data_IF_066150515633
#
_entry.id   IF_066150515633
#
_cell.length_a   1.000
_cell.length_b   1.000
_cell.length_c   1.000
_cell.angle_alpha   90.00
_cell.angle_beta   90.00
_cell.angle_gamma   90.00
#
_symmetry.space_group_name_H-M   'P 1'
#
loop_
_entity.id
_entity.type
_entity.pdbx_description
1 polymer ?
#
# COMPACT_ATOMS: atom_id res chain seq x y z
N UNK A 1 -16.77 -22.30 19.25
CA UNK A 1 -16.65 -23.32 18.68
C UNK A 1 -17.61 -24.15 19.14
N UNK A 2 -18.29 -25.16 18.07
CA UNK A 2 -18.89 -26.05 18.12
C UNK A 2 -18.38 -27.15 18.85
N UNK A 3 -18.34 -27.87 20.04
CA UNK A 3 -18.03 -29.15 20.36
C UNK A 3 -19.31 -30.12 20.44
N UNK A 4 -18.73 -31.26 19.35
CA UNK A 4 -19.69 -32.12 19.04
C UNK A 4 -19.27 -33.81 19.71
N UNK A 5 -20.12 -34.20 19.79
CA UNK A 5 -19.16 -35.71 20.43
C UNK A 5 -20.38 -37.23 19.95
N UNK A 6 -19.62 -37.55 18.73
CA UNK A 6 -20.46 -38.64 18.13
C UNK A 6 -19.56 -39.63 18.58
N UNK A 7 -20.60 -40.54 19.47
CA UNK A 7 -19.96 -41.26 19.99
C UNK A 7 -20.90 -42.92 20.34
N UNK A 8 -20.57 -44.38 19.33
CA UNK A 8 -21.46 -45.20 19.37
C UNK A 8 -22.99 -44.51 18.85
N UNK A 9 -23.07 -43.89 17.59
CA UNK A 9 -24.26 -43.27 17.26
C UNK A 9 -25.06 -42.66 18.19
N UNK A 10 -24.40 -42.48 19.24
CA UNK A 10 -25.37 -41.40 20.15
C UNK A 10 -24.59 -39.96 19.88
N UNK A 11 -25.45 -38.92 19.30
CA UNK A 11 -24.53 -37.34 19.01
C UNK A 11 -25.10 -36.81 20.18
N UNK A 12 -24.26 -35.87 20.49
CA UNK A 12 -24.35 -34.90 21.83
C UNK A 12 -23.59 -33.17 21.08
N UNK A 13 -24.17 -32.18 21.11
CA UNK A 13 -23.48 -31.03 20.96
C UNK A 13 -23.55 -30.18 22.26
N UNK A 14 -22.53 -29.25 22.38
CA UNK A 14 -22.43 -28.07 23.14
C UNK A 14 -21.54 -26.50 22.59
N UNK A 15 -22.64 -26.09 22.44
CA UNK A 15 -22.28 -24.52 22.05
C UNK A 15 -22.43 -23.53 23.26
N UNK A 16 -21.59 -22.31 23.02
CA UNK A 16 -21.77 -21.18 24.02
C UNK A 16 -20.09 -21.27 24.49
N UNK A 17 -20.39 -19.92 25.78
CA UNK A 17 -18.81 -19.66 26.33
C UNK A 17 -19.26 -20.52 27.48
N UNK A 18 -17.98 -20.14 28.44
CA UNK A 18 -17.86 -20.95 30.02
C UNK A 18 -19.10 -20.51 30.22
N UNK A 19 -19.81 -19.23 30.77
CA UNK A 19 -20.88 -18.97 31.37
C UNK A 19 -22.22 -19.41 30.93
N UNK A 20 -22.36 -19.83 29.47
CA UNK A 20 -23.77 -19.81 28.74
C UNK A 20 -23.40 -20.80 28.17
N UNK A 21 -23.45 -22.11 28.58
CA UNK A 21 -23.87 -23.68 28.03
C UNK A 21 -24.92 -23.95 27.79
N UNK A 22 -24.89 -24.22 26.31
CA UNK A 22 -26.22 -24.84 26.19
C UNK A 22 -26.27 -26.47 25.07
N UNK A 23 -26.47 -27.17 25.44
CA UNK A 23 -26.86 -28.60 25.02
C UNK A 23 -27.83 -28.89 24.24
N UNK A 24 -27.66 -30.29 23.54
CA UNK A 24 -28.46 -30.28 22.35
C UNK A 24 -28.00 -31.79 22.68
N UNK A 25 -28.98 -32.61 22.05
CA UNK A 25 -28.58 -34.36 21.91
C UNK A 25 -29.86 -34.65 21.05
N UNK A 26 -29.18 -35.67 20.08
CA UNK A 26 -30.04 -35.99 19.22
C UNK A 26 -31.05 -36.78 20.08
N UNK A 27 -32.40 -36.70 19.53
CA UNK A 27 -33.41 -37.91 20.00
C UNK A 27 -33.68 -39.65 19.91
N UNK A 28 -32.84 -39.55 18.47
CA UNK A 28 -32.84 -40.76 18.17
C UNK A 28 -30.81 -41.06 17.89
N UNK A 29 -30.89 -42.63 18.18
CA UNK A 29 -29.46 -42.80 17.53
C UNK A 29 -29.02 -42.59 16.03
N UNK A 30 -28.28 -42.62 15.93
CA UNK A 30 -27.44 -41.62 14.06
C UNK A 30 -26.67 -43.08 13.87
N UNK A 31 -27.08 -43.86 13.29
CA UNK A 31 -26.47 -44.96 12.78
C UNK A 31 -25.78 -44.67 11.64
N UNK A 32 -26.12 -44.15 10.97
CA UNK A 32 -25.69 -43.22 9.72
C UNK A 32 -25.23 -41.95 9.55
N UNK A 33 -24.18 -42.42 8.71
CA UNK A 33 -23.45 -39.97 8.62
C UNK A 33 -24.20 -39.29 7.68
N UNK A 34 -25.29 -40.14 6.91
CA UNK A 34 -25.95 -39.07 6.42
C UNK A 34 -26.78 -38.47 7.04
N UNK A 35 -27.40 -38.67 8.18
CA UNK A 35 -28.56 -38.27 9.21
C UNK A 35 -27.83 -37.37 10.11
N UNK A 36 -26.23 -37.27 9.73
CA UNK A 36 -25.41 -36.10 10.47
C UNK A 36 -25.42 -34.65 10.13
N UNK A 37 -25.48 -34.59 8.67
CA UNK A 37 -25.99 -33.20 8.21
C UNK A 37 -27.25 -32.53 8.64
N UNK A 38 -28.61 -33.21 8.96
CA UNK A 38 -29.63 -32.91 9.09
C UNK A 38 -29.64 -32.79 10.71
N UNK A 39 -28.67 -33.54 11.05
CA UNK A 39 -29.31 -33.46 13.09
C UNK A 39 -28.18 -32.40 13.49
N UNK A 40 -27.07 -32.04 12.48
CA UNK A 40 -26.19 -31.17 13.29
C UNK A 40 -26.86 -29.85 12.97
N UNK A 41 -27.62 -29.34 11.83
CA UNK A 41 -28.12 -28.06 11.42
C UNK A 41 -29.21 -28.15 12.38
N UNK A 42 -29.87 -29.03 13.13
CA UNK A 42 -31.09 -28.80 14.22
C UNK A 42 -30.50 -28.47 15.52
N UNK A 43 -29.61 -28.88 15.91
CA UNK A 43 -28.19 -28.83 17.18
C UNK A 43 -28.14 -26.89 17.32
N UNK A 44 -27.72 -26.56 15.55
CA UNK A 44 -27.11 -25.38 15.64
C UNK A 44 -28.13 -24.30 15.86
N UNK A 45 -29.08 -24.63 15.29
CA UNK A 45 -30.65 -24.03 15.29
C UNK A 45 -31.15 -23.82 16.64
N UNK A 46 -31.07 -25.04 17.57
CA UNK A 46 -31.94 -25.18 19.02
C UNK A 46 -30.57 -24.38 20.11
N UNK A 47 -29.27 -24.61 19.87
CA UNK A 47 -28.19 -24.03 20.46
C UNK A 47 -28.02 -22.51 19.85
N UNK A 48 -28.63 -21.97 19.16
CA UNK A 48 -28.56 -20.82 18.57
C UNK A 48 -27.04 -20.45 18.34
N UNK A 49 -26.12 -21.59 17.87
CA UNK A 49 -24.47 -21.13 17.68
C UNK A 49 -24.30 -20.47 16.70
N UNK A 50 -23.25 -18.95 16.81
CA UNK A 50 -23.67 -18.05 16.01
C UNK A 50 -22.09 -18.64 14.80
N UNK A 51 -20.90 -19.34 15.38
CA UNK A 51 -20.21 -19.76 15.08
C UNK A 51 -19.87 -20.94 13.80
N UNK A 52 -18.69 -21.25 12.79
CA UNK A 52 -19.23 -22.26 12.08
C UNK A 52 -17.83 -22.70 12.36
N UNK A 53 -17.07 -22.96 13.25
CA UNK A 53 -16.17 -24.41 13.49
C UNK A 53 -16.78 -25.31 14.24
N UNK A 54 -16.44 -26.24 14.03
CA UNK A 54 -16.60 -27.15 14.89
C UNK A 54 -15.52 -28.33 15.25
N UNK A 55 -15.48 -28.51 16.68
CA UNK A 55 -14.45 -29.98 17.16
C UNK A 55 -15.78 -30.90 17.00
N UNK A 56 -15.02 -32.35 17.23
CA UNK A 56 -15.69 -33.62 16.85
C UNK A 56 -14.79 -34.45 17.59
N UNK A 57 -15.58 -35.07 18.36
CA UNK A 57 -15.14 -36.24 19.29
C UNK A 57 -15.67 -37.61 18.78
N UNK A 58 -15.48 -38.74 18.31
CA UNK A 58 -15.79 -39.57 17.57
C UNK A 58 -15.58 -41.02 18.42
N UNK A 59 -15.92 -41.89 18.53
CA UNK A 59 -16.05 -43.27 18.98
C UNK A 59 -17.32 -43.62 17.80
N UNK A 60 -16.65 -44.69 16.83
CA UNK A 60 -17.62 -45.27 15.98
C UNK A 60 -16.83 -46.67 15.28
N UNK A 61 -17.33 -47.87 15.34
CA UNK A 61 -17.15 -49.40 14.98
C UNK A 61 -16.03 -49.24 13.60
N UNK A 62 -16.03 -48.69 12.82
CA UNK A 62 -14.96 -47.78 11.69
C UNK A 62 -13.44 -47.48 11.85
N UNK A 63 -13.34 -46.96 13.46
CA UNK A 63 -12.22 -46.58 13.70
C UNK A 63 -11.69 -47.36 14.30
N UNK A 64 -10.07 -47.58 13.94
CA UNK A 64 -9.54 -48.64 14.36
C UNK A 64 -7.91 -47.83 14.73
N UNK A 65 -7.70 -48.06 15.90
CA UNK A 65 -6.59 -47.94 16.84
C UNK A 65 -5.32 -48.83 17.04
N UNK A 66 -4.24 -48.75 16.35
CA UNK A 66 -3.47 -49.29 16.69
C UNK A 66 -2.23 -49.17 17.32
N UNK A 67 -0.85 -49.73 18.15
CA UNK A 67 0.06 -49.94 18.45
C UNK A 67 1.10 -49.94 17.66
N UNK A 68 2.42 -49.51 17.16
CA UNK A 68 3.19 -49.89 16.12
C UNK A 68 4.68 -49.65 16.52
N UNK A 69 5.27 -50.61 16.63
CA UNK A 69 6.85 -50.44 16.77
C UNK A 69 7.76 -49.87 15.67
N UNK A 70 8.07 -48.85 15.63
CA UNK A 70 9.02 -48.48 14.29
C UNK A 70 10.40 -48.38 14.76
N UNK A 71 11.09 -49.01 13.99
CA UNK A 71 12.84 -48.85 13.92
C UNK A 71 13.26 -47.87 13.83
N UNK A 72 14.58 -48.11 14.60
CA UNK A 72 15.35 -45.95 14.64
C UNK A 72 15.31 -45.73 12.75
N UNK A 73 14.38 -44.93 12.43
CA UNK A 73 14.98 -44.49 10.95
C UNK A 73 14.63 -43.19 10.97
N UNK A 74 15.14 -42.54 9.68
CA UNK A 74 14.52 -41.01 9.61
C UNK A 74 12.65 -40.76 9.36
N UNK A 75 12.66 -39.58 9.78
CA UNK A 75 11.09 -39.39 9.42
C UNK A 75 10.13 -39.17 8.57
N UNK A 76 11.47 -39.17 7.59
CA UNK A 76 10.57 -39.83 6.08
C UNK A 76 10.41 -41.32 5.77
N UNK A 77 11.15 -41.87 6.04
CA UNK A 77 11.16 -43.41 6.36
C UNK A 77 10.17 -44.19 7.64
N UNK A 78 10.41 -43.37 8.17
CA UNK A 78 9.11 -43.74 9.63
C UNK A 78 7.60 -43.78 8.85
N UNK A 79 7.12 -42.23 8.37
CA UNK A 79 6.08 -41.93 8.10
C UNK A 79 5.52 -43.42 6.63
N UNK A 80 6.74 -43.54 5.81
CA UNK A 80 6.56 -44.96 4.77
C UNK A 80 6.01 -45.99 5.61
N UNK A 81 6.85 -46.60 6.42
CA UNK A 81 6.94 -47.48 7.04
C UNK A 81 5.35 -47.63 8.21
N UNK A 82 4.91 -46.24 9.02
CA UNK A 82 3.41 -46.22 9.23
C UNK A 82 2.21 -46.50 8.04
N UNK A 83 2.94 -46.09 7.37
CA UNK A 83 1.62 -45.69 5.57
C UNK A 83 1.59 -47.16 5.14
N UNK A 84 2.69 -47.97 5.10
CA UNK A 84 2.46 -49.51 5.04
C UNK A 84 1.88 -50.22 6.19
N UNK A 85 1.90 -49.90 7.31
CA UNK A 85 1.77 -50.85 8.61
C UNK A 85 -0.09 -50.41 8.32
N UNK A 86 -0.59 -49.36 8.15
CA UNK A 86 -1.74 -48.87 8.17
C UNK A 86 -2.62 -49.83 6.58
N UNK A 87 -1.92 -49.64 5.58
CA UNK A 87 -2.55 -50.35 4.43
C UNK A 87 -2.78 -51.64 5.10
N UNK A 88 -1.78 -52.31 5.83
CA UNK A 88 -2.23 -54.08 6.29
C UNK A 88 -2.90 -54.04 7.24
N UNK A 89 -3.35 -53.04 8.09
CA UNK A 89 -4.21 -52.96 9.55
C UNK A 89 -5.46 -52.91 9.46
N UNK A 90 -5.53 -51.90 8.08
CA UNK A 90 -6.91 -51.45 8.10
C UNK A 90 -7.73 -53.05 7.99
N UNK A 91 -9.28 -52.66 8.54
CA UNK A 91 -9.90 -53.85 8.63
C UNK A 91 -11.12 -53.45 7.56
N UNK A 92 -11.00 -52.43 6.46
CA UNK A 92 -12.19 -51.84 5.61
C UNK A 92 -11.84 -51.56 4.38
N UNK A 93 -12.63 -51.90 3.57
CA UNK A 93 -11.71 -51.34 1.96
C UNK A 93 -11.65 -50.17 1.95
N UNK A 94 -10.85 -49.77 0.90
CA UNK A 94 -10.04 -47.99 0.08
C UNK A 94 -9.58 -47.46 1.00
N UNK A 95 -9.25 -46.42 0.87
CA UNK A 95 -7.70 -45.50 1.60
C UNK A 95 -8.07 -45.05 2.56
N UNK A 96 -7.38 -45.07 3.75
CA UNK A 96 -7.80 -45.02 5.15
C UNK A 96 -7.36 -43.35 5.25
N UNK A 97 -7.71 -42.63 6.35
CA UNK A 97 -7.57 -41.19 6.58
C UNK A 97 -6.70 -41.74 7.80
N UNK A 98 -5.68 -41.30 8.23
CA UNK A 98 -4.98 -41.44 9.51
C UNK A 98 -3.94 -40.67 9.99
N UNK A 99 -3.55 -40.31 11.35
CA UNK A 99 -2.57 -40.16 11.97
C UNK A 99 -1.94 -40.84 13.28
N UNK A 100 -0.67 -40.22 13.42
CA UNK A 100 0.30 -41.29 14.13
C UNK A 100 0.70 -40.46 15.48
N UNK A 101 0.28 -40.43 16.33
CA UNK A 101 1.09 -39.80 17.83
C UNK A 101 2.44 -40.73 18.07
N UNK A 102 3.21 -39.75 18.81
CA UNK A 102 4.72 -40.61 19.56
C UNK A 102 3.79 -41.56 20.63
N UNK A 103 4.51 -42.82 20.91
CA UNK A 103 3.65 -43.15 22.22
C UNK A 103 5.14 -43.70 23.01
N UNK A 104 4.73 -44.40 23.96
CA UNK A 104 5.95 -44.62 25.22
C UNK A 104 6.27 -45.72 24.84
N UNK A 105 8.20 -46.04 24.48
CA UNK A 105 8.44 -47.19 24.05
C UNK A 105 9.24 -47.78 25.25
N UNK A 106 9.39 -49.60 24.88
CA UNK A 106 10.03 -50.25 26.20
C UNK A 106 11.30 -50.61 25.96
N UNK A 107 11.85 -50.14 24.31
CA UNK A 107 13.32 -50.64 24.01
C UNK A 107 13.39 -49.38 23.16
N UNK A 108 15.16 -49.39 22.66
CA UNK A 108 15.80 -48.68 21.50
C UNK A 108 14.89 -48.70 20.17
N UNK A 109 13.08 -49.03 20.46
CA UNK A 109 12.48 -48.58 19.07
C UNK A 109 11.62 -46.87 19.35
N UNK A 110 11.28 -46.75 18.14
CA UNK A 110 10.15 -45.64 18.52
C UNK A 110 8.96 -46.03 18.53
N UNK A 111 7.97 -45.83 19.07
CA UNK A 111 6.61 -46.13 19.37
C UNK A 111 5.67 -45.40 18.94
N UNK A 112 4.70 -45.60 17.97
CA UNK A 112 3.21 -44.86 17.68
C UNK A 112 1.92 -45.75 17.65
N UNK A 113 1.35 -44.62 18.20
CA UNK A 113 -0.21 -44.97 17.98
C UNK A 113 -1.08 -44.35 17.20
N UNK A 114 -1.19 -44.95 15.96
CA UNK A 114 -2.31 -44.77 14.93
C UNK A 114 -3.60 -45.28 15.08
N UNK A 115 -3.72 -43.68 14.53
CA UNK A 115 -5.55 -43.59 14.90
C UNK A 115 -5.84 -43.60 12.93
N UNK A 116 -7.09 -44.35 12.43
CA UNK A 116 -7.32 -44.37 11.11
C UNK A 116 -8.48 -45.01 11.30
N UNK A 117 -9.26 -44.08 9.81
CA UNK A 117 -10.75 -44.33 9.73
C UNK A 117 -10.73 -44.64 8.07
N UNK A 118 -11.74 -45.06 7.54
CA UNK A 118 -12.39 -45.13 6.17
C UNK A 118 -12.26 -43.50 5.71
N UNK A 119 -11.77 -43.21 4.55
CA UNK A 119 -12.01 -42.03 3.71
C UNK A 119 -13.30 -41.69 3.29
N UNK A 120 -14.17 -42.91 3.11
CA UNK A 120 -15.41 -42.58 2.76
C UNK A 120 -16.09 -41.76 4.10
N UNK A 121 -15.63 -42.06 5.41
CA UNK A 121 -16.57 -41.94 6.59
C UNK A 121 -16.16 -40.48 6.56
N UNK A 122 -14.53 -40.19 6.68
CA UNK A 122 -13.80 -38.98 6.48
C UNK A 122 -14.81 -37.87 5.72
N UNK A 123 -14.90 -38.27 4.90
CA UNK A 123 -15.24 -37.18 4.00
C UNK A 123 -16.57 -37.24 4.11
N UNK A 124 -17.77 -38.14 4.48
CA UNK A 124 -19.04 -37.77 4.41
C UNK A 124 -19.28 -37.25 5.75
N UNK A 125 -18.72 -36.96 6.78
CA UNK A 125 -18.81 -36.33 8.16
C UNK A 125 -18.27 -34.88 7.73
N UNK A 126 -17.00 -34.72 6.71
CA UNK A 126 -16.84 -33.39 6.42
C UNK A 126 -17.82 -33.10 5.43
N UNK A 127 -18.90 -33.34 4.72
CA UNK A 127 -19.73 -33.19 4.02
C UNK A 127 -21.47 -32.92 4.71
N UNK A 128 -21.10 -33.53 5.90
CA UNK A 128 -22.27 -33.41 6.68
C UNK A 128 -22.54 -32.31 7.47
N UNK A 129 -20.95 -31.81 7.97
CA UNK A 129 -20.71 -30.36 8.62
C UNK A 129 -20.64 -29.36 7.75
N UNK A 130 -20.63 -29.60 6.27
CA UNK A 130 -20.37 -28.39 5.56
C UNK A 130 -22.03 -28.01 4.82
N UNK A 131 -22.65 -29.48 4.73
CA UNK A 131 -24.50 -29.00 4.94
C UNK A 131 -25.20 -28.42 5.89
N UNK A 132 -24.49 -28.61 7.35
CA UNK A 132 -24.92 -27.48 8.27
C UNK A 132 -24.31 -26.18 8.30
N UNK A 133 -23.69 -25.94 7.31
CA UNK A 133 -22.70 -24.85 7.36
C UNK A 133 -21.62 -24.46 8.40
N UNK A 134 -21.70 -25.88 9.14
CA UNK A 134 -20.00 -26.00 10.11
C UNK A 134 -18.99 -26.05 8.86
N UNK A 135 -17.83 -26.00 9.62
CA UNK A 135 -16.35 -26.73 9.27
C UNK A 135 -15.47 -27.46 10.88
N UNK A 136 -15.55 -28.38 10.08
CA UNK A 136 -14.89 -29.22 10.88
C UNK A 136 -13.39 -29.00 10.62
N UNK A 137 -12.86 -28.71 12.37
CA UNK A 137 -11.50 -28.13 12.48
C UNK A 137 -10.71 -28.89 13.25
N UNK A 138 -11.24 -30.07 14.17
CA UNK A 138 -10.89 -30.92 14.38
C UNK A 138 -11.40 -32.23 14.78
N UNK A 139 -11.03 -33.29 14.23
CA UNK A 139 -11.80 -34.65 14.36
C UNK A 139 -10.97 -35.51 15.32
N UNK A 140 -10.85 -35.90 16.95
CA UNK A 140 -10.10 -36.77 17.32
C UNK A 140 -10.87 -37.80 17.99
N UNK A 141 -10.52 -39.51 18.18
CA UNK A 141 -10.69 -39.87 19.16
C UNK A 141 -11.48 -39.99 20.22
N UNK A 142 -12.35 -40.68 20.90
CA UNK A 142 -12.58 -40.15 22.07
C UNK A 142 -11.67 -40.98 23.10
N UNK A 143 -11.29 -41.61 23.21
CA UNK A 143 -9.43 -42.18 23.83
C UNK A 143 -8.72 -41.17 23.70
N UNK A 144 -8.77 -40.26 22.78
CA UNK A 144 -7.70 -38.83 23.05
C UNK A 144 -8.21 -38.12 24.30
N UNK A 145 -9.64 -37.70 23.77
CA UNK A 145 -10.10 -36.60 24.77
C UNK A 145 -9.97 -37.52 26.58
N UNK A 146 -9.91 -38.77 26.89
CA UNK A 146 -9.73 -39.87 27.84
C UNK A 146 -8.00 -38.98 28.30
N UNK A 147 -7.11 -39.61 27.72
CA UNK A 147 -6.07 -39.47 27.50
C UNK A 147 -5.93 -37.89 28.04
N UNK A 148 -6.30 -36.79 27.42
CA UNK A 148 -6.08 -35.16 27.59
C UNK A 148 -6.25 -34.95 29.39
N UNK A 149 -7.45 -35.45 29.63
CA UNK A 149 -8.14 -35.55 30.91
C UNK A 149 -7.00 -36.26 31.73
N UNK A 150 -6.61 -37.60 31.40
CA UNK A 150 -5.87 -38.10 32.42
C UNK A 150 -4.24 -37.93 32.75
N UNK A 151 -3.94 -36.88 31.46
CA UNK A 151 -3.04 -36.35 31.57
C UNK A 151 -2.70 -34.86 32.34
N UNK A 152 -3.60 -34.13 32.46
CA UNK A 152 -4.19 -32.86 32.95
C UNK A 152 -4.36 -33.15 34.77
N UNK A 153 -4.85 -34.45 35.13
CA UNK A 153 -5.09 -34.69 36.63
C UNK A 153 -4.12 -35.61 37.63
N UNK A 154 -3.32 -36.54 36.42
CA UNK A 154 -2.49 -37.37 37.16
C UNK A 154 -1.66 -36.76 37.83
N UNK A 155 -1.42 -37.13 39.26
CA UNK A 155 -0.23 -36.81 39.94
C UNK A 155 0.75 -37.64 41.03
N UNK A 156 0.39 -38.88 40.41
CA UNK A 156 1.23 -40.12 39.80
C UNK A 156 2.50 -40.15 39.87
N UNK A 157 3.56 -40.54 40.12
CA UNK A 157 5.02 -40.90 39.72
C UNK A 157 5.02 -42.07 38.81
N UNK A 158 3.82 -42.80 38.52
CA UNK A 158 3.01 -43.67 38.17
C UNK A 158 2.40 -43.82 36.96
N UNK A 159 2.66 -44.91 35.85
CA UNK A 159 1.08 -45.12 34.74
C UNK A 159 0.04 -44.87 35.65
N UNK A 160 -0.98 -44.29 34.79
CA UNK A 160 -2.45 -44.15 35.23
C UNK A 160 -3.38 -44.96 34.21
N UNK A 161 -4.12 -45.98 34.28
CA UNK A 161 -4.94 -46.53 33.33
C UNK A 161 -6.36 -46.26 33.69
N UNK A 162 -6.59 -45.33 32.62
CA UNK A 162 -8.18 -44.80 33.02
C UNK A 162 -9.13 -45.45 31.90
N UNK A 163 -10.64 -46.25 32.77
CA UNK A 163 -11.43 -46.99 32.09
C UNK A 163 -12.85 -46.19 32.28
N UNK A 164 -13.15 -45.46 31.20
CA UNK A 164 -14.26 -44.41 31.18
C UNK A 164 -15.48 -44.48 30.17
N UNK A 165 -16.64 -45.20 30.53
CA UNK A 165 -17.65 -45.40 29.69
C UNK A 165 -18.04 -44.30 28.68
N UNK A 166 -18.56 -44.93 27.44
CA UNK A 166 -19.28 -43.81 26.43
C UNK A 166 -20.27 -44.82 26.02
N UNK A 167 -21.40 -44.53 25.93
CA UNK A 167 -22.28 -44.70 24.92
C UNK A 167 -21.80 -46.25 23.65
N UNK A 168 -22.54 -47.27 24.46
CA UNK A 168 -22.45 -48.91 24.64
C UNK A 168 -21.02 -49.22 24.35
N UNK A 169 -19.79 -48.78 25.01
CA UNK A 169 -18.66 -49.29 24.74
C UNK A 169 -17.76 -48.46 26.29
N UNK A 170 -16.54 -49.06 26.70
CA UNK A 170 -15.60 -48.74 27.24
C UNK A 170 -14.03 -48.42 26.60
N UNK A 171 -13.58 -46.83 26.40
CA UNK A 171 -12.85 -46.19 26.54
C UNK A 171 -11.43 -46.45 27.39
N UNK A 172 -10.42 -47.49 27.09
CA UNK A 172 -9.62 -48.11 28.08
C UNK A 172 -8.07 -46.91 27.11
N UNK A 173 -7.25 -46.63 28.43
CA UNK A 173 -6.66 -45.38 27.98
C UNK A 173 -4.93 -45.59 29.80
N UNK A 174 -4.26 -45.87 28.68
CA UNK A 174 -3.20 -46.05 29.83
C UNK A 174 -2.17 -44.82 29.39
N UNK A 175 -1.81 -44.12 30.45
CA UNK A 175 -0.70 -43.31 29.91
C UNK A 175 0.94 -43.18 31.09
N UNK A 176 1.84 -42.77 30.48
CA UNK A 176 2.99 -42.58 31.72
C UNK A 176 2.22 -41.16 32.36
N UNK A 177 2.98 -40.59 33.36
CA UNK A 177 2.87 -39.52 34.24
C UNK A 177 3.21 -38.26 33.31
N UNK A 178 4.33 -37.96 32.47
CA UNK A 178 4.43 -37.41 31.23
C UNK A 178 3.97 -36.99 30.22
N UNK A 179 2.10 -37.72 30.54
CA UNK A 179 1.47 -37.59 28.98
C UNK A 179 1.64 -38.61 27.85
N UNK A 180 2.67 -39.53 28.33
CA UNK A 180 3.15 -40.09 27.09
C UNK A 180 2.36 -41.04 27.12
N UNK A 181 1.47 -41.65 25.77
CA UNK A 181 0.45 -42.44 25.53
C UNK A 181 0.97 -44.26 25.72
N UNK A 182 0.60 -45.10 26.12
CA UNK A 182 1.07 -46.39 26.25
C UNK A 182 -0.14 -47.39 25.36
N UNK A 183 -1.03 -47.29 25.86
CA UNK A 183 -2.33 -48.18 25.06
C UNK A 183 -3.19 -47.20 25.20
N UNK A 184 -4.18 -47.58 24.20
CA UNK A 184 -5.63 -46.96 23.27
C UNK A 184 -6.17 -48.06 23.30
N UNK A 185 -7.10 -48.54 23.66
CA UNK A 185 -8.54 -49.75 23.00
C UNK A 185 -9.82 -48.64 23.29
N UNK A 186 -10.55 -49.60 22.98
CA UNK A 186 -11.99 -48.95 23.39
C UNK A 186 -12.56 -50.55 22.88
N UNK A 187 -13.49 -50.59 24.13
CA UNK A 187 -14.50 -52.25 24.33
C UNK A 187 -16.09 -51.96 23.73
N UNK A 188 -16.35 -52.60 23.26
CA UNK A 188 -18.17 -52.49 22.92
C UNK A 188 -18.49 -53.01 24.06
N UNK A 189 -19.80 -52.47 24.60
CA UNK A 189 -20.59 -53.34 25.74
C UNK A 189 -20.72 -51.49 27.24
N UNK A 190 -21.38 -51.84 27.53
CA UNK A 190 -21.88 -51.09 29.41
C UNK A 190 -21.30 -51.98 30.62
N UNK A 191 -20.48 -50.84 31.43
CA UNK A 191 -20.61 -51.50 33.04
C UNK A 191 -21.99 -52.37 32.93
N UNK A 192 -23.17 -51.90 32.81
CA UNK A 192 -24.24 -52.54 33.55
C UNK A 192 -24.49 -54.09 32.47
N UNK A 193 -24.42 -53.84 31.98
CA UNK A 193 -24.01 -55.08 30.54
C UNK A 193 -23.44 -56.56 30.88
N UNK A 194 -21.75 -55.67 30.74
CA UNK A 194 -20.79 -56.64 30.21
C UNK A 194 -19.58 -56.15 31.48
N UNK A 195 -20.42 -55.89 32.67
CA UNK A 195 -19.22 -55.99 34.00
C UNK A 195 -17.99 -57.13 34.14
N UNK A 196 -18.17 -58.07 33.80
CA UNK A 196 -17.31 -59.36 34.50
C UNK A 196 -16.12 -59.43 33.50
N UNK A 197 -16.79 -58.71 31.94
CA UNK A 197 -16.02 -58.78 30.62
C UNK A 197 -15.33 -57.55 30.89
N UNK A 198 -15.62 -56.51 30.67
CA UNK A 198 -14.58 -55.38 31.09
C UNK A 198 -13.82 -55.35 32.39
N UNK A 199 -14.00 -55.41 33.49
CA UNK A 199 -12.94 -55.83 34.45
C UNK A 199 -12.37 -56.95 34.14
N UNK A 200 -12.07 -58.11 33.31
CA UNK A 200 -11.30 -58.75 32.74
C UNK A 200 -10.67 -58.04 31.52
N UNK A 201 -10.81 -57.54 31.08
CA UNK A 201 -10.16 -56.53 30.09
C UNK A 201 -9.40 -55.66 30.69
N UNK A 202 -9.93 -54.70 31.76
CA UNK A 202 -9.03 -54.28 32.45
C UNK A 202 -7.86 -54.51 33.36
N UNK A 203 -7.84 -55.72 34.05
CA UNK A 203 -7.40 -56.72 34.31
C UNK A 203 -5.81 -57.37 33.15
N UNK A 204 -6.42 -57.52 31.98
CA UNK A 204 -5.55 -58.06 30.79
C UNK A 204 -4.95 -56.68 31.03
N UNK A 205 -5.21 -55.52 30.96
CA UNK A 205 -4.59 -54.32 30.15
C UNK A 205 -3.51 -54.30 31.62
N UNK A 206 -3.72 -53.98 32.51
CA UNK A 206 -2.62 -54.20 33.88
C UNK A 206 -1.87 -55.05 33.01
N UNK A 207 -2.14 -56.32 33.25
CA UNK A 207 -1.18 -57.21 33.61
C UNK A 207 0.13 -57.15 31.55
N UNK A 208 -0.97 -56.54 30.56
CA UNK A 208 0.00 -56.30 29.61
C UNK A 208 1.13 -55.42 29.67
N UNK A 209 0.90 -54.22 30.37
CA UNK A 209 1.55 -52.69 30.51
C UNK A 209 2.50 -53.08 31.60
N UNK A 210 2.30 -54.58 32.13
CA UNK A 210 3.49 -54.34 33.17
C UNK A 210 4.64 -55.11 32.23
N UNK A 211 3.98 -56.71 31.81
CA UNK A 211 5.13 -57.03 30.75
C UNK A 211 5.25 -56.91 29.60
N UNK A 212 4.75 -55.65 28.85
CA UNK A 212 5.32 -55.21 27.57
C UNK A 212 5.87 -54.27 28.17
N UNK A 213 5.44 -53.23 28.52
CA UNK A 213 6.63 -52.04 28.99
C UNK A 213 7.41 -52.04 30.42
N UNK A 214 7.36 -53.02 31.01
CA UNK A 214 8.00 -53.08 32.08
C UNK A 214 7.35 -51.91 32.87
N UNK A 215 5.95 -51.39 32.82
CA UNK A 215 5.70 -50.50 34.07
C UNK A 215 4.81 -50.78 34.83
N UNK A 216 4.70 -50.51 36.18
CA UNK A 216 3.54 -50.80 37.09
C UNK A 216 2.65 -49.78 36.52
N UNK A 217 0.89 -50.22 36.44
CA UNK A 217 -0.09 -49.25 36.95
C UNK A 217 0.01 -48.85 38.10
N UNK A 218 0.09 -47.23 38.74
CA UNK A 218 -0.08 -47.02 40.02
C UNK A 218 -1.22 -46.71 40.16
N UNK A 219 -2.11 -46.14 39.35
CA UNK A 219 -3.87 -45.51 40.01
C UNK A 219 -4.48 -45.80 38.63
N UNK A 220 -5.96 -46.32 38.57
CA UNK A 220 -6.93 -46.78 37.61
C UNK A 220 -8.07 -46.43 38.27
N UNK A 221 -8.46 -45.29 36.79
CA UNK A 221 -9.15 -44.43 36.75
C UNK A 221 -10.89 -44.87 36.49
N UNK A 222 -11.64 -44.79 36.83
CA UNK A 222 -13.30 -45.37 36.50
C UNK A 222 -14.25 -44.47 36.34
N UNK A 223 -14.37 -44.48 35.35
CA UNK A 223 -15.36 -43.42 35.35
C UNK A 223 -17.12 -43.70 34.48
N UNK A 224 -18.18 -43.74 34.54
CA UNK A 224 -19.13 -44.63 33.87
C UNK A 224 -20.34 -44.27 35.06
N UNK A 225 -21.63 -45.05 34.18
CA UNK A 225 -22.66 -44.79 35.31
C UNK A 225 -23.33 -45.58 36.38
N UNK A 226 -22.50 -45.76 36.78
CA UNK A 226 -23.75 -46.62 37.95
C UNK A 226 -22.90 -47.82 38.78
N UNK A 227 -22.01 -48.62 38.40
CA UNK A 227 -21.45 -49.91 38.97
C UNK A 227 -19.93 -49.91 39.52
N UNK A 228 -19.33 -48.08 39.45
CA UNK A 228 -18.48 -47.97 40.00
C UNK A 228 -18.00 -48.79 41.61
N UNK A 229 -18.50 -48.83 42.46
CA UNK A 229 -18.31 -49.35 44.00
C UNK A 229 -17.76 -50.90 43.92
N UNK A 230 -18.83 -51.29 42.81
CA UNK A 230 -18.56 -53.29 42.63
C UNK A 230 -17.29 -52.98 41.95
N UNK A 231 -16.64 -52.35 40.77
CA UNK A 231 -15.78 -52.46 39.62
C UNK A 231 -14.67 -51.65 41.05
N UNK A 232 -14.73 -51.12 42.34
CA UNK A 232 -13.64 -50.50 42.87
C UNK A 232 -13.58 -52.21 43.79
N UNK A 233 -14.32 -52.86 44.35
CA UNK A 233 -14.48 -54.49 44.89
C UNK A 233 -13.37 -55.30 44.28
N UNK A 234 -14.27 -55.71 42.94
CA UNK A 234 -13.77 -56.48 42.26
C UNK A 234 -12.07 -56.02 41.94
N UNK A 235 -11.63 -55.10 41.35
CA UNK A 235 -10.41 -54.67 41.15
C UNK A 235 -9.68 -54.67 42.15
N UNK A 236 -9.98 -54.20 43.44
CA UNK A 236 -9.31 -53.90 45.07
C UNK A 236 -8.40 -55.19 45.32
N UNK A 237 -9.11 -56.51 45.02
CA UNK A 237 -8.84 -57.64 45.11
C UNK A 237 -7.38 -58.63 44.41
N UNK A 238 -7.27 -57.75 43.34
CA UNK A 238 -6.85 -58.29 42.09
C UNK A 238 -5.12 -57.32 41.47
N UNK A 239 -5.16 -55.84 42.05
CA UNK A 239 -4.67 -55.09 41.67
C UNK A 239 -3.95 -54.10 42.42
N UNK A 240 -2.70 -53.71 42.87
CA UNK A 240 -2.09 -53.10 43.63
C UNK A 240 -1.85 -51.60 43.31
N UNK A 241 -2.95 -51.42 42.48
CA UNK A 241 -3.04 -49.86 42.14
C UNK A 241 -3.99 -49.20 42.83
N UNK A 242 -4.06 -47.79 43.13
CA UNK A 242 -5.06 -46.89 43.93
C UNK A 242 -6.02 -46.52 42.42
N UNK A 243 -7.30 -46.98 42.92
CA UNK A 243 -8.44 -46.86 42.45
C UNK A 243 -9.44 -46.00 42.75
N UNK A 244 -9.11 -44.28 41.26
CA UNK A 244 -10.14 -43.37 41.42
C UNK A 244 -11.05 -43.31 40.38
N UNK A 245 -12.46 -42.79 41.54
CA UNK A 245 -13.27 -42.40 40.66
C UNK A 245 -12.91 -41.25 39.97
N UNK A 246 -13.10 -41.07 38.54
CA UNK A 246 -12.94 -39.99 37.98
C UNK A 246 -14.78 -39.36 37.87
N UNK A 247 -14.93 -38.35 38.16
CA UNK A 247 -15.91 -37.17 38.12
C UNK A 247 -16.19 -37.33 36.72
N UNK A 248 -17.77 -38.33 36.17
CA UNK A 248 -17.83 -38.64 35.08
C UNK A 248 -18.01 -37.50 34.01
N UNK A 249 -17.61 -37.18 33.07
CA UNK A 249 -18.17 -36.07 32.10
C UNK A 249 -19.52 -36.30 32.08
N UNK A 250 -20.62 -35.86 31.97
CA UNK A 250 -21.81 -36.29 31.98
C UNK A 250 -21.99 -36.51 30.50
N UNK A 251 -23.02 -37.09 30.36
CA UNK A 251 -23.37 -38.18 29.08
C UNK A 251 -23.15 -36.91 27.86
N UNK A 252 -23.84 -35.81 27.89
CA UNK A 252 -23.64 -34.34 27.15
C UNK A 252 -22.54 -33.89 27.30
N UNK A 253 -21.79 -33.96 28.29
CA UNK A 253 -20.43 -32.86 28.51
C UNK A 253 -19.46 -33.48 27.58
N UNK A 254 -19.30 -34.92 26.54
CA UNK A 254 -18.20 -35.12 26.04
C UNK A 254 -18.01 -33.97 24.81
N UNK A 255 -19.07 -33.09 24.41
CA UNK A 255 -19.16 -32.30 23.25
C UNK A 255 -18.43 -30.65 23.85
N UNK A 256 -19.19 -31.15 25.03
CA UNK A 256 -18.23 -29.64 26.01
C UNK A 256 -16.51 -29.48 26.19
N UNK A 257 -16.41 -30.67 26.63
CA UNK A 257 -15.13 -31.28 26.58
C UNK A 257 -14.44 -31.02 25.41
N UNK A 258 -14.53 -31.27 24.17
CA UNK A 258 -13.60 -31.24 22.97
C UNK A 258 -13.82 -29.78 22.21
N UNK A 259 -14.55 -29.49 22.76
CA UNK A 259 -14.75 -27.56 22.40
C UNK A 259 -13.50 -27.19 23.07
N UNK A 260 -12.90 -27.65 24.41
CA UNK A 260 -11.51 -26.96 24.53
C UNK A 260 -10.04 -27.35 24.01
N UNK A 261 -10.44 -28.17 22.80
CA UNK A 261 -9.37 -28.73 21.89
C UNK A 261 -9.64 -27.97 20.58
N UNK A 262 -8.55 -27.07 20.37
CA UNK A 262 -8.03 -26.48 19.42
C UNK A 262 -7.30 -26.95 18.71
N UNK A 263 -6.25 -27.54 19.23
CA UNK A 263 -5.18 -28.20 19.15
C UNK A 263 -4.91 -29.46 19.80
N UNK A 264 -6.02 -30.52 19.25
CA UNK A 264 -5.69 -31.80 19.39
C UNK A 264 -4.35 -32.35 18.95
N UNK A 265 -3.69 -33.00 19.42
CA UNK A 265 -2.34 -33.59 19.05
C UNK A 265 -2.65 -34.84 17.97
N UNK A 266 -3.54 -35.63 18.27
CA UNK A 266 -4.37 -36.19 17.34
C UNK A 266 -5.50 -35.85 16.59
N UNK A 267 -5.42 -35.04 15.05
CA UNK A 267 -6.33 -34.46 14.27
C UNK A 267 -6.23 -35.16 13.02
N UNK A 268 -7.48 -36.01 12.61
CA UNK A 268 -7.80 -36.95 11.53
C UNK A 268 -7.91 -35.65 10.46
N UNK A 269 -8.52 -34.59 10.78
CA UNK A 269 -8.49 -33.56 9.76
C UNK A 269 -6.85 -32.92 9.80
N UNK A 270 -6.69 -33.13 7.86
CA UNK A 270 -5.50 -32.80 7.46
C UNK A 270 -5.64 -31.32 7.78
N UNK A 271 -3.76 -30.87 8.13
CA UNK A 271 -3.74 -29.55 7.48
C UNK A 271 -4.18 -28.69 6.22
N UNK A 272 -4.03 -29.36 4.94
CA UNK A 272 -5.01 -29.01 3.88
C UNK A 272 -6.45 -28.44 3.83
N UNK A 273 -6.63 -29.39 4.45
CA UNK A 273 -8.27 -29.01 4.96
C UNK A 273 -8.68 -27.91 5.75
N UNK A 274 -7.86 -28.13 6.83
CA UNK A 274 -8.17 -26.88 7.56
C UNK A 274 -7.62 -25.59 6.52
N UNK A 275 -5.97 -25.46 6.16
CA UNK A 275 -6.00 -24.34 5.23
C UNK A 275 -6.78 -24.27 3.85
N UNK A 276 -7.46 -25.01 3.17
CA UNK A 276 -8.51 -24.90 2.31
C UNK A 276 -9.46 -23.83 2.58
N UNK A 277 -9.76 -23.53 3.37
CA UNK A 277 -10.93 -22.76 3.97
C UNK A 277 -10.05 -20.80 3.79
N UNK A 278 -9.24 -20.97 4.16
CA UNK A 278 -8.44 -19.81 4.26
C UNK A 278 -7.63 -19.46 2.72
N UNK A 279 -7.43 -20.72 1.94
CA UNK A 279 -7.30 -20.90 0.84
C UNK A 279 -8.68 -19.72 -0.29
N UNK A 280 -9.84 -20.34 0.54
CA UNK A 280 -10.78 -19.84 -0.05
C UNK A 280 -11.31 -18.61 0.12
N UNK A 281 -10.89 -17.95 1.01
CA UNK A 281 -11.21 -16.74 1.52
C UNK A 281 -10.17 -15.96 0.73
N UNK A 282 -9.35 -16.28 0.80
CA UNK A 282 -7.82 -15.73 0.15
C UNK A 282 -7.87 -15.24 -1.22
N UNK A 283 -8.90 -16.61 -2.02
CA UNK A 283 -9.20 -16.48 -3.17
C UNK A 283 -10.55 -15.62 -4.06
N UNK A 284 -11.10 -15.98 -2.98
CA UNK A 284 -12.62 -14.33 -3.32
C UNK A 284 -11.82 -13.57 -3.29
N UNK A 285 -11.00 -12.94 -1.97
CA UNK A 285 -10.14 -11.61 -2.31
C UNK A 285 -9.70 -11.32 -3.53
N UNK A 286 -8.43 -12.49 -3.30
CA UNK A 286 -7.77 -11.85 -4.93
C UNK A 286 -8.77 -11.65 -6.21
N UNK A 287 -10.01 -12.65 -6.07
CA UNK A 287 -10.51 -12.36 -7.64
C UNK A 287 -11.77 -11.14 -7.36
N UNK A 288 -11.67 -10.37 -6.07
CA UNK A 288 -12.46 -9.60 -5.92
C UNK A 288 -11.14 -8.03 -6.38
N UNK A 289 -10.32 -8.27 -5.70
CA UNK A 289 -9.03 -6.97 -6.14
C UNK A 289 -8.69 -7.46 -7.02
N UNK A 290 -8.63 -8.32 -8.07
CA UNK A 290 -8.39 -8.54 -9.67
C UNK A 290 -9.11 -7.65 -10.65
N UNK A 291 -11.00 -8.27 -9.98
CA UNK A 291 -11.36 -7.42 -11.08
C UNK A 291 -11.54 -5.76 -10.57
N UNK A 292 -11.25 -5.12 -9.24
CA UNK A 292 -10.75 -3.88 -9.43
C UNK A 292 -10.12 -3.35 -10.23
N UNK A 293 -8.44 -4.03 -9.89
CA UNK A 293 -7.58 -3.72 -10.96
C UNK A 293 -8.09 -3.41 -12.17
N UNK A 294 -8.34 -4.21 -12.93
CA UNK A 294 -8.77 -4.42 -14.31
C UNK A 294 -10.02 -3.50 -14.90
N UNK A 295 -11.25 -3.20 -13.52
CA UNK A 295 -12.11 -2.00 -13.84
C UNK A 295 -11.45 -0.74 -13.83
N UNK A 296 -10.34 -0.91 -12.98
CA UNK A 296 -9.46 0.60 -12.77
C UNK A 296 -8.77 0.83 -14.19
N UNK A 297 -7.98 0.08 -14.66
CA UNK A 297 -7.57 0.18 -15.83
C UNK A 297 -8.17 0.49 -16.61
N UNK A 298 -9.49 0.18 -17.34
CA UNK A 298 -10.50 0.20 -18.31
C UNK A 298 -10.91 1.81 -18.38
N UNK A 299 -10.94 1.72 -16.94
CA UNK A 299 -11.47 3.56 -16.72
C UNK A 299 -10.24 4.13 -17.06
N UNK A 300 -8.79 3.96 -16.37
CA UNK A 300 -7.71 4.93 -16.90
C UNK A 300 -8.02 5.26 -18.41
N UNK A 301 -8.07 3.68 -18.84
CA UNK A 301 -7.62 3.68 -20.51
C UNK A 301 -8.77 4.94 -21.10
N UNK A 302 -10.38 4.95 -20.65
CA UNK A 302 -11.47 5.36 -21.18
C UNK A 302 -11.32 7.25 -21.01
N UNK A 303 -10.76 7.34 -19.78
CA UNK A 303 -10.35 8.34 -19.35
C UNK A 303 -9.29 9.25 -20.13
N UNK A 304 -8.21 8.54 -20.27
CA UNK A 304 -7.16 8.88 -21.33
C UNK A 304 -7.38 9.65 -22.70
N UNK A 305 -8.42 8.62 -23.32
CA UNK A 305 -8.74 8.55 -24.37
C UNK A 305 -9.69 9.67 -24.38
N UNK A 306 -10.57 10.07 -23.49
CA UNK A 306 -11.42 11.30 -23.30
C UNK A 306 -10.61 12.60 -23.86
N UNK A 307 -9.84 12.62 -22.74
CA UNK A 307 -8.35 13.93 -22.47
C UNK A 307 -7.89 14.29 -23.60
N UNK A 308 -7.46 12.51 -24.60
CA UNK A 308 -6.97 13.23 -25.71
C UNK A 308 -7.96 13.56 -26.87
N UNK A 309 -9.28 13.15 -26.91
CA UNK A 309 -10.23 13.66 -27.61
C UNK A 309 -10.37 15.36 -27.20
N UNK A 310 -10.75 15.87 -26.24
CA UNK A 310 -10.48 16.82 -25.47
C UNK A 310 -8.95 17.77 -25.92
N UNK A 311 -8.01 17.32 -25.89
CA UNK A 311 -6.71 17.91 -26.30
C UNK A 311 -6.83 18.18 -27.96
N UNK A 312 -7.31 17.36 -28.68
CA UNK A 312 -7.50 17.27 -30.59
C UNK A 312 -8.58 18.52 -30.66
N UNK A 313 -9.73 18.38 -29.78
CA UNK A 313 -10.96 19.83 -29.97
C UNK A 313 -10.18 21.16 -29.83
N UNK A 314 -9.47 21.24 -28.91
CA UNK A 314 -8.58 22.53 -27.90
C UNK A 314 -7.92 22.61 -29.39
N UNK A 315 -7.27 21.88 -29.59
CA UNK A 315 -5.89 22.88 -30.58
C UNK A 315 -6.41 22.75 -31.63
N UNK A 316 -7.57 21.94 -32.67
CA UNK A 316 -8.27 22.57 -33.74
C UNK A 316 -9.04 24.06 -33.70
N UNK A 317 -9.89 23.97 -32.53
CA UNK A 317 -10.07 25.19 -31.79
C UNK A 317 -8.72 26.47 -31.77
N UNK A 318 -7.79 26.34 -31.05
CA UNK A 318 -6.77 27.02 -30.49
C UNK A 318 -6.14 27.36 -32.38
N UNK A 319 -6.03 26.78 -33.49
CA UNK A 319 -5.70 26.84 -34.59
C UNK A 319 -6.82 27.53 -35.38
N UNK A 320 -7.47 27.30 -35.39
CA UNK A 320 -8.99 28.91 -35.93
C UNK A 320 -8.84 29.92 -35.34
N UNK A 321 -8.37 30.12 -34.17
CA UNK A 321 -8.49 31.46 -33.50
C UNK A 321 -7.12 32.14 -33.88
N UNK A 322 -6.05 30.99 -34.28
CA UNK A 322 -4.68 31.76 -34.70
C UNK A 322 -5.06 32.19 -36.01
N UNK A 323 -5.75 31.60 -36.77
CA UNK A 323 -5.89 31.74 -38.14
C UNK A 323 -6.82 32.92 -38.03
N UNK A 324 -7.57 33.31 -37.81
CA UNK A 324 -8.38 34.29 -37.32
C UNK A 324 -7.65 35.65 -36.99
N UNK A 325 -6.95 35.84 -35.87
CA UNK A 325 -5.94 36.49 -35.42
C UNK A 325 -4.87 36.99 -36.92
N UNK A 326 -4.39 35.95 -37.77
CA UNK A 326 -3.56 36.04 -38.51
C UNK A 326 -4.29 36.72 -39.87
N UNK A 327 -5.33 36.61 -40.14
CA UNK A 327 -6.33 37.12 -40.58
C UNK A 327 -6.69 38.45 -40.20
N UNK A 328 -6.56 38.90 -39.49
CA UNK A 328 -7.22 40.11 -38.53
C UNK A 328 -5.58 41.22 -38.91
N UNK A 329 -4.76 40.44 -38.85
CA UNK A 329 -3.13 41.17 -38.34
C UNK A 329 -2.87 41.42 -39.85
N UNK A 330 -3.06 40.80 -41.13
CA UNK A 330 -3.01 41.12 -42.23
C UNK A 330 -3.24 42.82 -42.79
N UNK A 331 -4.41 42.97 -42.56
CA UNK A 331 -5.09 44.39 -42.76
C UNK A 331 -4.76 45.06 -41.99
N UNK A 332 -4.42 45.11 -40.44
CA UNK A 332 -4.02 45.82 -39.85
C UNK A 332 -2.38 46.44 -40.18
N UNK A 333 -1.71 45.47 -40.80
CA UNK A 333 -0.15 46.07 -41.07
C UNK A 333 -0.13 46.57 -42.17
N UNK A 334 -0.83 46.45 -43.01
CA UNK A 334 -1.03 47.01 -44.22
C UNK A 334 -1.72 48.17 -44.26
N UNK A 335 -2.79 48.83 -43.19
CA UNK A 335 -2.58 49.92 -42.57
C UNK A 335 -2.21 50.97 -41.99
N UNK A 336 -1.52 50.13 -41.37
CA UNK A 336 -0.22 50.86 -40.46
C UNK A 336 0.95 51.09 -41.98
N UNK A 337 1.15 50.14 -42.71
CA UNK A 337 1.84 50.80 -43.60
C UNK A 337 1.94 51.92 -44.92
N UNK A 338 0.47 52.17 -45.00
CA UNK A 338 0.10 52.76 -45.44
C UNK A 338 -0.03 54.20 -44.90
N UNK A 339 0.13 54.32 -43.57
CA UNK A 339 0.03 55.33 -42.52
C UNK A 339 1.19 55.82 -42.65
N UNK A 340 2.69 54.85 -42.27
CA UNK A 340 3.55 55.37 -42.50
C UNK A 340 4.13 55.92 -44.18
N UNK A 341 3.49 55.46 -44.55
CA UNK A 341 3.61 56.36 -46.55
C UNK A 341 3.25 57.39 -45.87
N UNK A 342 1.90 57.71 -46.04
CA UNK A 342 1.69 59.04 -45.78
C UNK A 342 2.08 59.91 -44.90
N UNK A 343 2.71 59.88 -43.50
CA UNK A 343 3.58 60.21 -42.38
C UNK A 343 5.21 60.56 -43.67
N UNK A 344 5.72 60.33 -44.13
CA UNK A 344 6.90 60.69 -45.28
C UNK A 344 6.24 61.54 -46.22
N UNK A 345 5.06 61.62 -46.43
CA UNK A 345 4.81 62.31 -47.57
C UNK A 345 4.11 63.62 -46.91
N UNK A 346 4.04 63.74 -45.66
CA UNK A 346 3.73 64.88 -45.30
C UNK A 346 4.61 65.23 -44.82
N UNK A 347 5.65 64.78 -43.71
CA UNK A 347 7.04 65.21 -43.27
C UNK A 347 7.78 65.86 -44.68
N UNK A 348 7.83 65.40 -46.09
CA UNK A 348 8.43 66.06 -47.01
C UNK A 348 7.72 67.03 -47.40
N UNK A 349 6.35 67.25 -48.00
CA UNK A 349 5.60 68.73 -47.69
C UNK A 349 5.88 69.52 -46.97
N UNK A 350 6.33 69.25 -45.60
CA UNK A 350 6.01 69.93 -44.49
C UNK A 350 8.18 70.76 -44.50
N UNK A 351 8.82 70.13 -45.11
CA UNK A 351 9.95 69.93 -45.76
C UNK A 351 10.04 71.14 -46.19
N UNK A 352 9.36 71.16 -47.48
CA UNK A 352 9.64 71.75 -49.01
C UNK A 352 8.69 73.39 -48.67
N UNK A 353 8.06 73.24 -47.64
CA UNK A 353 7.43 74.94 -47.28
C UNK A 353 8.11 75.74 -46.05
N UNK A 354 9.24 74.83 -45.73
CA UNK A 354 10.12 75.80 -44.79
C UNK A 354 10.98 76.69 -45.06
N UNK A 355 10.94 77.90 -45.27
CA UNK A 355 11.77 79.02 -45.60
C UNK A 355 13.11 78.69 -45.19
N UNK A 356 14.11 78.75 -46.16
CA UNK A 356 15.54 78.53 -46.36
C UNK A 356 16.39 79.30 -45.62
N UNK A 357 15.98 79.15 -43.95
CA UNK A 357 16.58 80.35 -43.03
C UNK A 357 17.63 80.10 -42.83
N UNK A 358 17.94 78.66 -42.67
CA UNK A 358 19.86 78.20 -42.71
C UNK A 358 20.80 78.96 -43.41
N UNK A 359 20.23 78.93 -45.33
CA UNK A 359 20.92 79.51 -46.48
C UNK A 359 21.00 80.96 -45.94
N UNK A 360 19.60 81.54 -45.75
CA UNK A 360 19.46 82.94 -45.63
C UNK A 360 20.85 83.41 -44.50
N UNK A 361 20.46 82.39 -43.37
CA UNK A 361 21.73 83.12 -42.52
C UNK A 361 23.01 82.63 -42.69
N UNK A 362 23.42 81.82 -43.30
CA UNK A 362 24.57 81.26 -43.90
C UNK A 362 25.16 82.59 -45.13
N UNK A 363 24.53 83.29 -45.83
CA UNK A 363 24.58 83.88 -46.97
C UNK A 363 24.95 85.36 -45.86
N UNK A 364 23.93 85.63 -44.90
CA UNK A 364 23.97 86.62 -44.38
C UNK A 364 25.28 86.66 -43.17
N UNK A 365 24.97 85.57 -42.52
CA UNK A 365 27.22 85.80 -41.76
C UNK A 365 27.82 86.33 -42.79
N UNK A 366 28.14 85.33 -44.02
CA UNK A 366 28.85 85.66 -44.51
C UNK A 366 29.64 86.83 -45.43
N UNK A 367 27.82 87.46 -45.43
CA UNK A 367 28.36 89.14 -45.85
C UNK A 367 29.04 90.38 -44.51
N UNK A 368 28.28 89.74 -43.30
CA UNK A 368 29.07 90.37 -42.05
C UNK A 368 30.13 90.31 -41.56
N UNK A 369 31.06 88.96 -41.57
CA UNK A 369 32.14 88.63 -41.47
C UNK A 369 33.36 89.62 -41.83
N UNK A 370 34.19 90.29 -41.00
CA UNK A 370 35.00 91.35 -41.03
C UNK A 370 36.23 90.08 -41.12
N UNK A 371 37.88 90.45 -41.95
CA UNK A 371 39.04 90.17 -41.92
C UNK A 371 39.58 89.83 -40.54
N UNK A 372 39.57 88.61 -40.40
CA UNK A 372 40.40 88.38 -39.02
C UNK A 372 39.76 87.68 -38.20
N UNK A 373 37.77 87.21 -38.95
CA UNK A 373 37.26 86.31 -38.00
C UNK A 373 37.37 84.87 -38.91
N UNK A 374 37.03 83.98 -38.31
CA UNK A 374 36.61 82.57 -38.55
C UNK A 374 35.36 81.99 -37.78
N UNK A 375 34.67 81.68 -38.45
CA UNK A 375 33.42 80.59 -37.65
C UNK A 375 33.74 79.37 -37.82
N UNK A 376 33.48 79.05 -36.22
CA UNK A 376 33.69 76.89 -36.53
C UNK A 376 32.52 76.39 -36.15
N UNK A 377 31.40 76.87 -35.50
CA UNK A 377 30.17 76.35 -35.57
C UNK A 377 29.24 77.38 -35.55
N UNK A 378 28.33 76.81 -36.33
CA UNK A 378 27.13 77.92 -36.31
C UNK A 378 25.75 76.71 -36.27
N UNK A 379 25.51 76.93 -35.37
CA UNK A 379 24.32 75.85 -34.59
C UNK A 379 22.65 76.82 -34.85
N UNK A 380 21.73 76.34 -35.78
CA UNK A 380 20.74 76.52 -35.79
C UNK A 380 19.46 75.79 -34.79
N UNK A 381 18.70 76.49 -34.19
CA UNK A 381 18.00 75.88 -33.03
C UNK A 381 16.72 76.07 -33.18
N UNK A 382 15.38 75.43 -33.38
CA UNK A 382 14.28 75.77 -34.06
C UNK A 382 13.89 76.19 -32.29
N UNK A 383 13.09 77.38 -31.78
CA UNK A 383 12.90 77.97 -30.64
C UNK A 383 11.53 78.27 -30.84
N UNK A 384 10.65 78.43 -29.93
CA UNK A 384 8.89 78.49 -30.27
C UNK A 384 8.29 79.89 -30.86
N UNK A 385 9.64 80.86 -30.87
CA UNK A 385 8.68 82.22 -31.33
C UNK A 385 10.39 82.05 -32.37
N UNK A 386 11.45 81.76 -33.11
CA UNK A 386 12.58 81.75 -33.78
C UNK A 386 13.07 80.97 -33.85
N UNK A 387 14.57 81.33 -34.40
CA UNK A 387 16.03 80.30 -34.54
C UNK A 387 16.92 80.75 -33.50
N UNK A 388 17.13 79.83 -32.77
CA UNK A 388 18.41 80.38 -31.61
C UNK A 388 19.49 79.85 -32.94
N UNK A 389 20.35 80.97 -32.74
CA UNK A 389 21.66 80.77 -33.15
C UNK A 389 22.27 80.68 -32.19
N UNK A 390 23.81 79.87 -32.40
CA UNK A 390 24.54 80.08 -31.64
C UNK A 390 25.65 79.68 -32.76
N UNK A 391 26.43 80.83 -32.33
CA UNK A 391 27.71 81.50 -33.39
C UNK A 391 28.95 80.86 -32.94
N UNK A 392 30.36 80.15 -32.89
CA UNK A 392 31.01 79.95 -32.33
C UNK A 392 32.58 80.11 -33.46
N UNK A 393 33.68 80.82 -32.95
CA UNK A 393 34.39 81.14 -33.92
C UNK A 393 36.37 81.62 -32.77
N UNK A 394 36.80 81.95 -33.84
CA UNK A 394 38.08 82.53 -33.15
C UNK A 394 38.31 84.00 -34.11
N UNK A 395 38.87 85.07 -33.42
CA UNK A 395 39.50 86.45 -33.71
C UNK A 395 40.58 86.41 -33.62
N UNK A 396 41.43 86.80 -34.73
CA UNK A 396 42.80 86.91 -35.00
C UNK A 396 42.93 88.25 -34.98
N UNK A 397 43.88 89.09 -34.05
CA UNK A 397 44.19 90.18 -34.10
C UNK A 397 45.37 91.04 -35.08
N UNK A 398 44.55 91.39 -36.38
CA UNK A 398 45.34 92.42 -36.90
C UNK A 398 45.45 93.77 -36.81
N UNK A 399 46.49 94.50 -36.92
CA UNK A 399 46.94 95.88 -37.13
C UNK A 399 46.32 96.35 -35.95
N UNK A 400 47.03 96.33 -34.53
CA UNK A 400 46.66 97.51 -33.57
C UNK A 400 45.39 97.51 -33.00
N UNK A 401 44.30 96.48 -33.39
CA UNK A 401 42.96 96.42 -32.98
C UNK A 401 42.67 94.99 -32.02
N UNK A 402 41.98 95.30 -31.02
CA UNK A 402 41.68 94.24 -30.05
C UNK A 402 40.77 93.16 -30.82
N UNK A 403 41.11 91.71 -29.93
CA UNK A 403 40.35 90.93 -31.15
C UNK A 403 38.61 91.04 -29.98
N UNK A 404 38.60 91.45 -29.20
CA UNK A 404 37.03 91.86 -28.86
C UNK A 404 36.81 92.77 -29.36
N UNK A 405 37.32 93.80 -30.22
CA UNK A 405 36.61 95.12 -31.05
C UNK A 405 36.44 94.12 -32.26
N UNK A 406 37.01 94.10 -32.57
CA UNK A 406 37.03 92.77 -34.24
C UNK A 406 35.69 91.66 -34.16
N UNK A 407 35.16 91.23 -32.57
CA UNK A 407 34.05 90.43 -32.39
C UNK A 407 33.23 91.44 -32.04
N UNK A 408 33.14 92.86 -31.67
CA UNK A 408 32.23 93.99 -31.62
C UNK A 408 31.56 94.45 -32.79
N UNK A 409 32.19 94.68 -33.59
CA UNK A 409 32.58 94.90 -34.74
C UNK A 409 31.49 94.01 -35.67
N UNK A 410 31.52 92.76 -35.22
CA UNK A 410 30.84 91.43 -36.16
C UNK A 410 29.39 91.56 -35.30
N UNK A 411 29.30 91.67 -34.10
CA UNK A 411 28.40 91.40 -33.52
C UNK A 411 27.29 93.00 -34.20
N UNK A 412 27.65 93.88 -34.03
CA UNK A 412 27.21 95.27 -34.59
C UNK A 412 26.80 95.12 -36.05
N UNK A 413 27.11 94.67 -37.20
CA UNK A 413 27.38 94.64 -38.11
C UNK A 413 26.37 93.63 -38.86
N UNK A 414 26.21 92.29 -37.96
CA UNK A 414 25.33 91.26 -37.99
C UNK A 414 23.42 92.04 -37.41
N UNK A 415 23.78 93.03 -36.28
CA UNK A 415 22.85 93.23 -35.73
C UNK A 415 22.11 94.22 -37.14
N UNK A 416 23.00 95.29 -37.07
CA UNK A 416 22.59 96.21 -38.09
C UNK A 416 22.07 95.93 -39.93
N UNK A 417 22.70 94.22 -40.27
CA UNK A 417 22.73 93.74 -41.73
C UNK A 417 21.12 93.21 -41.78
N UNK A 418 20.71 92.54 -42.90
CA UNK A 418 19.29 92.75 -43.30
C UNK A 418 18.54 90.96 -42.51
N UNK A 419 19.79 90.95 -41.80
CA UNK A 419 19.01 89.40 -40.72
C UNK A 419 18.41 89.98 -39.39
N UNK A 420 18.66 91.16 -39.16
CA UNK A 420 18.17 92.15 -37.43
C UNK A 420 18.89 91.34 -36.60
N UNK A 421 19.77 90.45 -36.68
CA UNK A 421 20.17 89.25 -35.69
C UNK A 421 21.02 90.12 -34.47
N UNK A 422 20.25 89.84 -33.17
CA UNK A 422 20.50 90.33 -31.71
C UNK A 422 21.27 89.03 -31.19
N UNK A 423 22.47 88.86 -31.70
CA UNK A 423 23.88 88.32 -31.23
C UNK A 423 24.49 88.66 -29.55
N UNK A 424 24.49 88.14 -29.05
CA UNK A 424 24.71 88.73 -27.42
C UNK A 424 25.67 87.88 -27.18
N UNK A 425 27.30 88.00 -26.96
CA UNK A 425 28.08 87.38 -25.90
C UNK A 425 27.79 86.43 -24.95
N UNK A 426 27.74 85.30 -25.20
CA UNK A 426 27.71 84.56 -24.18
C UNK A 426 28.82 84.76 -23.34
N UNK A 427 27.98 85.30 -21.74
CA UNK A 427 28.93 85.39 -20.74
C UNK A 427 29.54 84.27 -20.44
N UNK A 428 30.75 84.13 -20.12
CA UNK A 428 31.44 82.84 -20.03
C UNK A 428 31.31 82.46 -18.52
N UNK A 429 29.65 82.13 -17.97
CA UNK A 429 29.37 82.08 -16.75
C UNK A 429 30.50 80.92 -16.50
N UNK A 430 31.67 80.83 -15.49
CA UNK A 430 32.74 80.32 -14.81
C UNK A 430 32.03 79.00 -14.92
N UNK A 431 32.82 77.78 -15.60
CA UNK A 431 31.99 76.57 -16.15
C UNK A 431 31.55 75.99 -14.39
N UNK A 432 30.27 75.82 -13.97
CA UNK A 432 29.70 74.75 -12.97
C UNK A 432 29.67 73.37 -13.89
N UNK A 433 30.94 72.90 -13.91
CA UNK A 433 30.21 71.73 -14.98
C UNK A 433 28.54 71.10 -14.64
N UNK A 434 27.90 70.75 -15.90
CA UNK A 434 26.70 70.54 -15.85
C UNK A 434 26.95 68.74 -15.75
N UNK A 435 26.53 67.59 -14.64
CA UNK A 435 26.84 66.52 -14.70
C UNK A 435 26.37 66.01 -16.16
N UNK A 436 26.85 64.61 -17.30
CA UNK A 436 26.83 64.26 -18.33
C UNK A 436 25.18 63.62 -17.95
N UNK A 437 24.24 64.27 -18.96
CA UNK A 437 22.88 63.93 -19.20
C UNK A 437 23.48 62.88 -20.23
N UNK A 438 23.00 61.37 -20.20
CA UNK A 438 22.89 60.78 -21.40
C UNK A 438 21.77 60.88 -22.14
N UNK A 439 21.89 61.50 -23.19
CA UNK A 439 21.25 61.55 -24.15
C UNK A 439 21.90 60.39 -25.14
N UNK A 440 21.36 59.74 -25.35
CA UNK A 440 21.81 58.54 -26.53
C UNK A 440 21.38 58.88 -27.29
N UNK A 441 21.96 58.16 -28.48
CA UNK A 441 21.55 58.54 -29.90
C UNK A 441 22.18 60.01 -30.64
N UNK A 442 23.52 60.31 -30.19
CA UNK A 442 24.11 60.75 -31.63
C UNK A 442 24.54 59.45 -32.29
N UNK A 443 24.58 59.98 -33.28
CA UNK A 443 24.41 59.82 -34.95
C UNK A 443 26.21 59.50 -35.35
N UNK A 444 26.44 58.18 -35.78
CA UNK A 444 28.17 57.95 -35.32
C UNK A 444 28.52 58.36 -36.44
N UNK A 445 28.68 59.20 -37.32
CA UNK A 445 29.07 60.29 -38.50
C UNK A 445 29.74 61.01 -38.45
N UNK A 446 29.54 61.93 -37.43
CA UNK A 446 29.94 63.05 -36.95
C UNK A 446 31.28 62.92 -36.05
N UNK A 447 32.01 61.58 -35.73
CA UNK A 447 33.46 61.81 -34.97
C UNK A 447 34.22 61.87 -36.20
N UNK A 448 33.96 61.31 -37.80
CA UNK A 448 34.86 61.37 -38.72
C UNK A 448 34.91 62.69 -39.19
N UNK A 449 34.70 63.45 -39.49
CA UNK A 449 35.11 65.04 -39.55
C UNK A 449 35.54 66.13 -38.31
N UNK A 450 35.86 65.49 -37.61
CA UNK A 450 37.24 66.07 -36.80
C UNK A 450 38.31 65.82 -37.11
N UNK A 451 38.98 66.62 -38.65
CA UNK A 451 40.21 66.68 -38.50
C UNK A 451 40.26 68.08 -37.56
N UNK A 452 41.31 68.35 -36.66
CA UNK A 452 41.26 69.79 -35.59
C UNK A 452 41.14 70.85 -36.59
N UNK A 453 40.48 71.64 -36.89
CA UNK A 453 40.81 73.15 -37.41
C UNK A 453 42.14 73.80 -36.60
N UNK A 454 43.45 73.78 -37.77
CA UNK A 454 43.94 73.98 -37.55
C UNK A 454 44.27 75.52 -36.89
N UNK A 455 44.70 75.32 -35.20
CA UNK A 455 44.81 76.86 -34.39
C UNK A 455 45.50 77.45 -35.29
N UNK A 456 45.44 78.96 -35.61
CA UNK A 456 45.81 80.02 -36.44
C UNK A 456 47.11 80.22 -35.47
N UNK A 457 48.34 80.40 -35.83
CA UNK A 457 49.77 80.16 -34.65
C UNK A 457 49.75 81.63 -34.07
N UNK A 458 48.71 82.88 -34.19
CA UNK A 458 48.54 83.69 -33.58
C UNK A 458 47.86 83.91 -32.85
N UNK A 459 48.12 85.31 -31.56
CA UNK A 459 46.97 85.45 -30.61
C UNK A 459 45.74 85.44 -30.97
N UNK A 460 45.13 84.55 -30.98
CA UNK A 460 43.66 84.51 -31.59
C UNK A 460 42.71 84.09 -30.34
N UNK A 461 41.62 85.00 -30.00
CA UNK A 461 40.46 85.04 -28.91
C UNK A 461 39.60 83.96 -29.46
N UNK A 462 39.07 83.28 -28.85
CA UNK A 462 37.59 82.17 -29.50
C UNK A 462 36.49 83.21 -28.59
N UNK A 463 35.65 83.28 -28.98
CA UNK A 463 34.31 83.79 -28.96
C UNK A 463 33.44 82.54 -29.16
N UNK A 464 31.90 83.13 -28.41
CA UNK A 464 30.54 82.56 -28.39
C UNK A 464 29.72 83.40 -28.20
N UNK A 465 28.74 83.48 -29.33
CA UNK A 465 27.68 84.07 -29.85
C UNK A 465 26.75 83.53 -29.34
N UNK A 466 25.55 84.23 -28.89
CA UNK A 466 24.09 83.07 -28.95
C UNK A 466 23.31 84.58 -28.92
N UNK A 467 22.45 84.21 -30.34
CA UNK A 467 21.00 85.57 -30.35
C UNK A 467 19.62 84.33 -30.89
N UNK A 468 18.78 85.43 -31.11
CA UNK A 468 17.52 85.02 -31.26
C UNK A 468 17.30 85.16 -32.69
N UNK A 469 17.02 84.68 -34.31
CA UNK A 469 16.61 84.85 -35.62
C UNK A 469 14.80 84.95 -34.93
N UNK A 470 13.63 85.68 -35.34
CA UNK A 470 12.54 86.24 -35.43
C UNK A 470 12.15 86.43 -36.74
#
# INVERSE_FOLDING_TARGET
MLGVSWLNDELHVCAGDSDTLRMWSAPQPLCDVTALGPALRLAVSQTAFPGREVALVLAHSQLVQSYLEIPPCSTATARRLVERHVERLKSFPGPAVWNAQSAATGTDSRSCIVHMIPRELHDALVRACLQANLNLTVLTPASELVASMVSQSSTSGESVLAAVEIPNGVVLVVNRTNGVPLLRRTITGSWAADFERIIGEVRRTVIFVRQQYQQSVGEIWLGGSGLLEEAIRSLGTAAPAVIRLQPEPTRDGWGCLVRGFRTAEVNLVTREQREARQRRVVSRWGRGLGWLAISSSVGLAVFSQRLREQEWTNRVELGREVARLEHCLVPLRAADQSMRQQRVVIEARECALRPPVQVWLLGGLAHSLPPGIVLTNVGLGRVTNGWQIKVDGWATAESSESPAAIVERFTSAVGQGPLALLLRPRQTASATSPAPVETDVRASWTSRLREDPLQPAGKAQSFSLEGILR
#
